data_IF_398838784086
#
_entry.id   IF_398838784086
#
_cell.length_a   1.000
_cell.length_b   1.000
_cell.length_c   1.000
_cell.angle_alpha   90.00
_cell.angle_beta   90.00
_cell.angle_gamma   90.00
#
_symmetry.space_group_name_H-M   'P 1'
#
loop_
_entity.id
_entity.type
_entity.pdbx_description
1 polymer ?
#
# COMPACT_ATOMS: atom_id res chain seq x y z
N UNK A 1 -82.41 48.08 19.40
CA UNK A 1 -82.58 47.81 18.45
C UNK A 1 -81.96 47.62 17.12
N UNK A 2 -81.91 46.67 16.31
CA UNK A 2 -80.95 46.10 15.41
C UNK A 2 -80.89 47.49 14.18
N UNK A 3 -79.98 47.30 13.18
CA UNK A 3 -80.26 47.58 12.11
C UNK A 3 -78.62 47.68 11.32
N UNK A 4 -77.93 46.88 11.11
CA UNK A 4 -76.95 45.91 10.22
C UNK A 4 -76.94 47.03 8.66
N UNK A 5 -75.80 47.78 8.24
CA UNK A 5 -75.67 47.80 6.97
C UNK A 5 -74.71 47.32 6.62
N UNK A 6 -74.21 47.01 5.44
CA UNK A 6 -73.77 45.85 4.88
C UNK A 6 -72.27 46.73 4.02
N UNK A 7 -71.06 46.20 4.39
CA UNK A 7 -69.46 46.94 3.81
C UNK A 7 -69.79 46.00 2.54
N UNK A 8 -69.78 46.80 1.18
CA UNK A 8 -69.57 46.13 -0.22
C UNK A 8 -68.41 45.42 0.01
N UNK A 9 -68.87 43.82 -0.51
CA UNK A 9 -67.70 42.75 -0.61
C UNK A 9 -67.01 43.30 -1.90
N UNK A 10 -65.75 43.13 -1.22
CA UNK A 10 -64.16 43.23 -2.38
C UNK A 10 -63.93 42.65 -3.49
N UNK A 11 -65.09 42.38 -4.50
CA UNK A 11 -64.80 41.31 -5.10
C UNK A 11 -63.86 40.30 -5.43
N UNK A 12 -63.78 39.01 -5.30
CA UNK A 12 -62.48 37.87 -5.43
C UNK A 12 -61.57 38.29 -6.44
N UNK A 13 -62.27 38.67 -7.61
CA UNK A 13 -61.33 38.98 -8.35
C UNK A 13 -60.33 40.16 -8.83
N UNK A 14 -60.37 41.05 -7.63
CA UNK A 14 -59.63 42.55 -6.69
C UNK A 14 -58.15 41.37 -6.10
N UNK A 15 -58.51 40.51 -5.13
CA UNK A 15 -57.94 40.15 -4.78
C UNK A 15 -57.05 38.68 -5.06
N UNK A 16 -57.37 37.77 -6.17
CA UNK A 16 -56.69 37.25 -6.71
C UNK A 16 -55.58 38.08 -7.86
N UNK A 17 -55.66 39.60 -8.53
CA UNK A 17 -55.13 40.06 -8.86
C UNK A 17 -54.24 40.80 -8.06
N UNK A 18 -54.05 40.85 -6.90
CA UNK A 18 -53.57 41.42 -6.05
C UNK A 18 -52.42 40.04 -5.35
N UNK A 19 -53.02 39.30 -5.45
CA UNK A 19 -52.20 38.11 -5.08
C UNK A 19 -51.40 37.12 -5.72
N UNK A 20 -51.70 37.11 -7.21
CA UNK A 20 -50.74 37.25 -8.35
C UNK A 20 -49.51 38.21 -8.64
N UNK A 21 -49.96 40.01 -8.38
CA UNK A 21 -48.73 40.26 -7.99
C UNK A 21 -48.22 40.27 -7.20
N UNK A 22 -48.14 39.59 -6.02
CA UNK A 22 -47.32 39.48 -5.33
C UNK A 22 -46.95 38.37 -5.24
N UNK A 23 -47.26 37.20 -5.60
CA UNK A 23 -46.71 35.68 -5.78
C UNK A 23 -45.31 36.00 -7.28
N UNK A 24 -46.36 36.67 -7.98
CA UNK A 24 -45.02 36.97 -9.56
C UNK A 24 -43.86 37.55 -8.65
N UNK A 25 -44.12 39.03 -7.62
CA UNK A 25 -42.85 39.62 -7.41
C UNK A 25 -41.94 38.41 -6.66
N UNK A 26 -42.73 37.73 -5.64
CA UNK A 26 -41.85 36.71 -4.93
C UNK A 26 -41.21 35.92 -5.63
N UNK A 27 -41.83 35.24 -6.80
CA UNK A 27 -41.36 34.46 -7.60
C UNK A 27 -39.88 34.78 -8.52
N UNK A 28 -40.31 36.24 -8.86
CA UNK A 28 -39.19 36.48 -9.52
C UNK A 28 -37.78 37.03 -8.46
N UNK A 29 -37.98 37.24 -7.33
CA UNK A 29 -36.80 37.50 -6.04
C UNK A 29 -36.32 35.81 -5.78
N UNK A 30 -37.21 34.79 -6.06
CA UNK A 30 -36.57 33.72 -5.45
C UNK A 30 -35.98 33.21 -6.51
N UNK A 31 -36.50 33.60 -7.67
CA UNK A 31 -35.36 32.80 -8.89
C UNK A 31 -34.05 33.92 -9.07
N UNK A 32 -34.17 34.85 -8.81
CA UNK A 32 -33.09 36.02 -8.88
C UNK A 32 -32.02 35.36 -8.42
N UNK A 33 -32.50 35.25 -6.79
CA UNK A 33 -31.70 34.52 -5.59
C UNK A 33 -31.21 33.01 -5.67
N UNK A 34 -31.52 32.51 -6.42
CA UNK A 34 -31.19 30.80 -6.65
C UNK A 34 -30.81 30.67 -7.79
N UNK A 35 -30.73 31.97 -8.97
CA UNK A 35 -29.62 32.21 -10.29
C UNK A 35 -27.84 32.42 -10.02
N UNK A 36 -27.69 32.66 -8.48
CA UNK A 36 -26.20 33.34 -8.13
C UNK A 36 -25.75 32.59 -7.18
N UNK A 37 -26.10 31.17 -6.96
CA UNK A 37 -25.41 30.33 -6.66
C UNK A 37 -24.08 30.20 -7.11
N UNK A 38 -22.97 31.01 -6.97
CA UNK A 38 -21.79 31.32 -7.44
C UNK A 38 -21.31 30.19 -6.90
N UNK A 39 -21.05 28.87 -7.89
CA UNK A 39 -20.08 27.99 -7.06
C UNK A 39 -19.13 28.55 -6.48
N UNK A 40 -18.87 28.18 -5.11
CA UNK A 40 -17.58 28.61 -4.52
C UNK A 40 -16.49 27.71 -4.89
N UNK A 41 -15.80 28.37 -6.00
CA UNK A 41 -14.52 27.79 -6.28
C UNK A 41 -13.60 28.58 -5.71
N UNK A 42 -12.74 27.57 -5.40
CA UNK A 42 -11.23 27.83 -4.43
C UNK A 42 -10.85 28.72 -5.61
N UNK A 43 -10.01 30.14 -4.72
CA UNK A 43 -9.08 30.57 -5.80
C UNK A 43 -7.92 29.89 -5.68
N UNK A 44 -7.11 30.55 -6.62
CA UNK A 44 -5.83 29.40 -7.01
C UNK A 44 -5.39 29.44 -5.80
N UNK A 45 -5.03 30.35 -4.57
CA UNK A 45 -4.40 30.12 -3.31
C UNK A 45 -5.27 29.32 -2.49
N UNK A 46 -6.30 28.95 -2.43
CA UNK A 46 -7.02 28.00 -1.79
C UNK A 46 -6.85 26.71 -2.31
N UNK A 47 -6.65 26.80 -3.10
CA UNK A 47 -6.48 25.12 -3.91
C UNK A 47 -5.34 24.93 -4.31
N UNK A 48 -4.31 25.95 -3.63
CA UNK A 48 -2.65 25.81 -3.87
C UNK A 48 -2.71 25.13 -2.30
N UNK A 49 -3.01 25.61 -1.06
CA UNK A 49 -2.90 25.26 0.30
C UNK A 49 -3.48 24.02 -0.09
N UNK A 50 -4.53 23.78 -0.30
CA UNK A 50 -5.17 22.12 -0.37
C UNK A 50 -4.45 21.32 -0.88
N UNK A 51 -3.41 21.58 -1.98
CA UNK A 51 -2.63 20.55 -2.70
C UNK A 51 -1.43 20.16 -1.76
N UNK A 52 -0.97 21.21 -0.71
CA UNK A 52 -0.39 21.17 -0.52
C UNK A 52 -0.11 20.33 1.02
N UNK A 53 -1.21 20.87 2.00
CA UNK A 53 -1.56 20.59 3.25
C UNK A 53 -1.87 18.65 2.80
N UNK A 54 -2.68 17.91 1.68
CA UNK A 54 -2.42 16.74 1.35
C UNK A 54 -1.63 15.89 0.55
N UNK A 55 -0.63 16.59 -0.42
CA UNK A 55 0.59 16.37 -0.62
C UNK A 55 1.50 16.17 0.87
N UNK A 56 1.87 17.60 1.46
CA UNK A 56 2.72 17.23 2.64
C UNK A 56 2.77 16.70 3.67
N UNK A 57 1.03 16.80 4.16
CA UNK A 57 0.50 16.84 5.32
C UNK A 57 1.10 18.25 6.66
N UNK A 58 1.35 19.13 5.55
CA UNK A 58 1.41 20.79 6.48
C UNK A 58 1.13 21.59 6.10
N UNK A 59 0.83 22.90 6.66
CA UNK A 59 0.82 24.07 5.75
C UNK A 59 1.80 24.50 5.32
N UNK A 60 1.89 24.77 3.76
CA UNK A 60 2.97 25.51 3.08
C UNK A 60 3.45 26.96 3.83
N UNK A 61 4.54 27.37 3.46
CA UNK A 61 5.02 28.66 3.86
C UNK A 61 4.52 29.71 3.06
N UNK A 62 4.59 30.79 3.17
CA UNK A 62 3.60 32.02 2.45
C UNK A 62 4.47 32.08 1.12
N UNK A 63 5.69 31.88 0.82
CA UNK A 63 6.35 32.05 -0.42
C UNK A 63 5.86 30.69 -1.54
N UNK A 64 5.72 29.95 -0.47
CA UNK A 64 5.83 28.43 -0.90
C UNK A 64 3.85 28.06 -1.79
N UNK A 65 3.44 29.30 -1.10
CA UNK A 65 1.86 28.74 -1.42
C UNK A 65 1.23 30.37 -2.48
N UNK A 66 2.45 31.13 -2.51
CA UNK A 66 2.41 32.11 -3.72
C UNK A 66 2.71 31.71 -4.58
N UNK A 67 3.84 31.01 -4.97
CA UNK A 67 4.25 30.00 -6.05
C UNK A 67 3.37 29.28 -6.63
N UNK A 68 3.12 28.63 -5.46
CA UNK A 68 2.09 27.28 -6.02
C UNK A 68 0.66 27.96 -6.60
N UNK A 69 0.28 29.27 -5.87
CA UNK A 69 -0.93 29.72 -6.51
C UNK A 69 -0.73 30.47 -8.04
N UNK A 70 0.50 31.04 -8.30
CA UNK A 70 0.75 31.30 -9.29
C UNK A 70 0.55 30.08 -10.94
N UNK A 71 1.49 29.28 -10.11
CA UNK A 71 1.11 27.82 -11.25
C UNK A 71 -0.33 27.19 -11.34
N UNK A 72 -1.08 27.49 -10.20
CA UNK A 72 -2.37 27.32 -10.78
C UNK A 72 -3.02 28.42 -11.21
N UNK A 73 -3.30 29.15 -10.90
CA UNK A 73 -3.28 30.56 -12.02
C UNK A 73 -3.06 30.72 -13.78
N UNK A 74 -1.90 29.93 -13.80
CA UNK A 74 -1.17 29.60 -14.70
C UNK A 74 -1.70 28.02 -15.50
N UNK A 75 -2.95 27.58 -14.78
CA UNK A 75 -3.52 25.92 -15.17
C UNK A 75 -2.31 25.07 -15.34
N UNK A 76 -1.66 25.36 -14.25
CA UNK A 76 0.10 24.38 -13.99
C UNK A 76 -0.28 23.73 -12.89
N UNK A 77 -1.51 23.19 -12.14
CA UNK A 77 -1.53 22.52 -11.30
C UNK A 77 -0.39 21.33 -10.81
N UNK A 78 0.01 20.72 -11.87
CA UNK A 78 0.72 19.66 -11.44
C UNK A 78 1.98 20.21 -10.64
N UNK A 79 2.62 21.10 -11.36
CA UNK A 79 3.80 22.29 -11.24
C UNK A 79 3.66 22.18 -9.53
N UNK A 80 2.47 22.56 -9.12
CA UNK A 80 2.06 23.53 -7.95
C UNK A 80 2.40 21.67 -7.48
N UNK A 81 1.56 20.60 -7.61
CA UNK A 81 2.36 19.52 -6.77
C UNK A 81 3.72 18.88 -6.02
N UNK A 82 4.41 19.33 -7.69
CA UNK A 82 5.96 19.17 -7.41
C UNK A 82 6.43 19.66 -6.91
N UNK A 83 6.20 20.80 -6.18
CA UNK A 83 6.01 22.28 -5.79
C UNK A 83 6.16 21.51 -4.04
N UNK A 84 4.60 21.38 -3.57
CA UNK A 84 4.38 20.41 -2.68
C UNK A 84 5.51 19.60 -2.39
N UNK A 85 5.35 18.30 -3.30
CA UNK A 85 6.64 17.56 -2.58
C UNK A 85 7.93 17.83 -2.90
N UNK A 86 8.14 19.11 -2.64
CA UNK A 86 9.80 19.15 -1.96
C UNK A 86 9.61 19.79 -0.67
N UNK A 87 8.67 19.93 0.24
CA UNK A 87 8.99 19.58 1.52
C UNK A 87 9.07 18.32 2.19
N UNK A 88 10.06 18.53 2.69
CA UNK A 88 10.75 17.15 4.10
C UNK A 88 9.12 16.16 4.17
N UNK A 89 8.27 16.59 4.30
CA UNK A 89 7.09 16.12 5.35
C UNK A 89 6.39 15.15 4.15
N UNK A 90 6.09 15.55 3.10
CA UNK A 90 5.97 14.61 1.81
C UNK A 90 6.81 13.16 2.22
N UNK A 91 7.87 13.38 2.55
CA UNK A 91 9.04 11.82 2.58
C UNK A 91 8.57 11.31 3.87
N UNK A 92 9.05 12.35 4.99
CA UNK A 92 9.16 11.85 6.15
C UNK A 92 8.17 11.26 6.75
N UNK A 93 6.54 11.80 6.35
CA UNK A 93 5.45 11.67 7.03
C UNK A 93 4.46 11.20 5.86
N UNK A 94 4.25 11.48 4.40
CA UNK A 94 3.23 11.41 3.70
C UNK A 94 3.40 9.91 3.19
N UNK A 95 4.79 9.93 2.32
CA UNK A 95 4.92 8.54 1.93
C UNK A 95 5.79 7.54 2.91
N UNK A 96 6.14 7.45 4.09
CA UNK A 96 6.31 6.83 4.89
C UNK A 96 4.93 5.78 5.57
N UNK A 97 4.24 6.99 5.64
CA UNK A 97 3.03 6.19 6.24
C UNK A 97 1.92 5.60 4.73
N UNK A 98 2.18 6.26 4.13
CA UNK A 98 2.10 5.26 2.70
C UNK A 98 2.62 3.82 2.00
N UNK A 99 3.67 3.32 2.59
CA UNK A 99 4.21 2.66 2.99
C UNK A 99 4.00 1.71 3.64
N UNK A 100 4.10 2.21 4.90
CA UNK A 100 4.09 1.45 6.07
C UNK A 100 2.98 0.18 5.93
N UNK A 101 1.51 0.57 5.81
CA UNK A 101 0.61 -0.89 5.41
C UNK A 101 1.60 -2.36 4.70
N UNK A 102 2.64 -1.73 3.95
CA UNK A 102 2.81 -2.97 2.87
C UNK A 102 3.74 -3.81 3.65
N UNK A 103 4.57 -3.53 4.29
CA UNK A 103 5.34 -4.32 5.25
C UNK A 103 4.84 -5.49 6.57
N UNK A 104 4.04 -4.84 7.19
CA UNK A 104 3.29 -6.42 7.96
C UNK A 104 1.72 -6.48 7.93
N UNK A 105 1.47 -7.38 8.27
CA UNK A 105 0.31 -8.66 8.08
C UNK A 105 -0.99 -7.54 8.50
N UNK A 106 -0.85 -6.91 8.98
CA UNK A 106 -1.96 -6.25 9.94
C UNK A 106 -2.30 -4.73 8.97
N UNK A 107 -1.13 -4.53 8.35
CA UNK A 107 -1.77 -3.54 7.51
C UNK A 107 -1.85 -1.88 8.33
N UNK A 108 -0.86 -2.31 9.07
CA UNK A 108 -0.90 -0.86 9.90
C UNK A 108 0.36 0.37 9.36
N UNK A 109 -0.18 1.34 9.77
CA UNK A 109 0.92 2.48 9.21
C UNK A 109 1.81 2.38 10.81
N UNK A 110 1.06 2.23 11.85
CA UNK A 110 2.00 2.26 13.42
C UNK A 110 3.06 1.39 13.12
N UNK A 111 4.11 1.47 12.58
CA UNK A 111 5.37 0.67 12.55
C UNK A 111 6.78 1.25 12.35
N UNK A 112 7.92 1.29 12.83
CA UNK A 112 8.68 1.73 12.42
C UNK A 112 9.20 2.02 11.13
N UNK A 113 10.00 2.87 10.64
CA UNK A 113 11.03 3.14 9.34
C UNK A 113 11.31 1.77 9.07
N UNK A 114 11.98 1.28 7.84
CA UNK A 114 12.34 -0.06 7.41
C UNK A 114 12.96 0.13 5.76
N UNK A 115 13.44 -1.29 5.79
CA UNK A 115 14.21 -1.16 4.31
C UNK A 115 13.33 -1.16 3.32
N UNK A 116 12.42 -2.02 3.70
CA UNK A 116 10.91 -1.79 2.79
C UNK A 116 10.23 -0.03 2.46
N UNK A 117 10.25 0.48 3.62
CA UNK A 117 9.78 1.98 3.31
C UNK A 117 10.76 2.81 2.67
N UNK A 118 12.12 2.91 3.65
CA UNK A 118 12.87 3.49 2.56
C UNK A 118 13.18 3.35 1.50
N UNK A 119 13.11 2.44 0.88
CA UNK A 119 13.77 1.81 -0.75
C UNK A 119 11.98 2.44 -1.39
N UNK A 120 10.78 2.47 -1.36
CA UNK A 120 9.95 3.07 -1.63
C UNK A 120 10.00 4.57 -1.59
N UNK A 121 10.51 5.38 -0.26
CA UNK A 121 10.64 6.26 -0.30
C UNK A 121 11.61 6.98 -1.13
N UNK A 122 12.96 6.53 -1.31
CA UNK A 122 13.94 6.64 -1.99
C UNK A 122 13.65 6.49 -3.62
N UNK A 123 13.57 5.79 -4.29
CA UNK A 123 12.43 5.15 -5.91
C UNK A 123 11.55 6.32 -6.08
N UNK A 124 10.74 6.72 -5.15
CA UNK A 124 9.42 7.96 -5.41
C UNK A 124 10.49 9.04 -5.51
N UNK A 125 11.55 9.57 -4.45
CA UNK A 125 12.49 10.41 -4.50
C UNK A 125 13.28 10.78 -5.95
N UNK A 126 13.54 9.82 -6.17
CA UNK A 126 14.91 9.94 -7.25
C UNK A 126 14.41 9.87 -8.67
N UNK A 127 13.24 9.59 -8.87
CA UNK A 127 12.29 9.49 -10.04
C UNK A 127 12.49 8.28 -10.64
N UNK A 128 12.95 7.33 -9.87
CA UNK A 128 12.62 6.00 -10.75
C UNK A 128 11.48 5.20 -11.08
N UNK A 129 11.82 4.59 -12.51
CA UNK A 129 10.81 3.45 -12.92
C UNK A 129 10.58 3.06 -11.73
N UNK A 130 8.90 3.12 -10.98
CA UNK A 130 8.48 2.41 -9.92
C UNK A 130 8.20 0.92 -9.88
N UNK A 131 8.67 0.14 -11.00
CA UNK A 131 8.37 -1.55 -11.52
C UNK A 131 9.53 -2.11 -10.74
N UNK A 132 10.67 -1.22 -10.62
CA UNK A 132 12.37 -1.57 -10.22
C UNK A 132 11.83 -1.90 -8.87
N UNK A 133 10.64 -1.46 -7.73
CA UNK A 133 10.44 -2.12 -6.38
C UNK A 133 10.30 -3.14 -6.27
N UNK A 134 10.15 -3.41 -7.70
CA UNK A 134 9.72 -5.51 -7.63
C UNK A 134 10.48 -6.46 -8.06
N UNK A 135 11.65 -5.93 -8.28
CA UNK A 135 12.93 -6.62 -9.52
C UNK A 135 14.34 -6.38 -9.42
N UNK A 136 14.41 -4.78 -8.97
CA UNK A 136 15.45 -4.39 -8.90
C UNK A 136 16.44 -4.91 -7.86
N UNK A 137 18.18 -4.82 -7.98
CA UNK A 137 18.79 -5.21 -6.82
C UNK A 137 19.14 -3.91 -6.50
N UNK A 138 18.19 -3.32 -5.37
CA UNK A 138 17.97 -2.17 -5.11
C UNK A 138 17.93 -1.84 -3.69
N UNK A 139 18.66 -1.32 -2.74
CA UNK A 139 18.10 -1.04 -1.38
C UNK A 139 18.24 1.14 -1.17
N UNK A 140 17.68 1.50 -0.24
CA UNK A 140 18.09 2.53 0.17
C UNK A 140 18.16 2.58 1.76
N UNK A 141 19.42 3.42 1.91
CA UNK A 141 20.44 3.22 3.30
C UNK A 141 20.02 4.70 3.83
N UNK A 142 20.53 4.95 5.34
CA UNK A 142 20.24 6.57 5.81
C UNK A 142 21.40 6.37 5.45
N UNK A 143 22.45 8.24 5.27
CA UNK A 143 23.51 8.49 4.46
C UNK A 143 24.84 8.20 5.71
N UNK A 144 25.87 7.73 5.20
CA UNK A 144 27.43 7.53 5.98
C UNK A 144 27.53 8.32 7.30
N UNK A 145 26.96 9.89 6.88
CA UNK A 145 27.49 10.93 7.57
C UNK A 145 26.66 10.86 8.71
N UNK A 146 25.79 10.60 8.82
CA UNK A 146 24.75 10.40 10.36
C UNK A 146 24.86 9.58 11.34
N UNK A 147 26.68 9.15 10.77
CA UNK A 147 26.93 7.84 11.83
C UNK A 147 25.71 6.55 12.52
N UNK A 148 24.62 6.36 11.90
CA UNK A 148 23.73 5.24 12.12
C UNK A 148 24.88 4.20 12.34
N UNK A 149 23.48 2.93 13.24
CA UNK A 149 24.12 1.68 13.45
C UNK A 149 24.25 1.06 11.88
N UNK A 150 25.13 0.31 11.22
CA UNK A 150 25.31 -0.35 10.13
C UNK A 150 23.99 -1.21 9.80
N UNK A 151 23.15 -1.10 8.51
CA UNK A 151 22.53 -2.18 7.98
C UNK A 151 22.61 -3.25 8.22
N UNK A 152 21.47 -4.22 9.11
CA UNK A 152 21.52 -5.33 9.28
C UNK A 152 20.35 -6.52 8.74
N UNK A 153 20.87 -7.40 8.23
CA UNK A 153 19.67 -8.39 8.07
C UNK A 153 18.71 -9.21 8.98
N UNK A 154 19.21 -9.03 10.38
CA UNK A 154 18.37 -9.90 11.05
C UNK A 154 18.46 -8.86 12.54
N UNK A 155 17.73 -7.03 12.46
CA UNK A 155 17.33 -6.34 13.28
C UNK A 155 16.84 -4.69 12.27
N UNK A 156 16.11 -3.92 13.12
CA UNK A 156 16.11 -3.09 12.27
C UNK A 156 16.54 -1.47 12.89
N UNK A 157 17.39 -1.88 13.21
CA UNK A 157 18.34 -1.00 14.35
C UNK A 157 18.56 0.41 13.29
N UNK A 158 19.18 -0.16 12.50
CA UNK A 158 19.39 1.04 11.34
C UNK A 158 18.58 2.13 10.63
N UNK A 159 17.31 1.77 10.36
CA UNK A 159 16.21 2.48 9.79
C UNK A 159 15.45 3.22 11.40
N UNK A 160 15.70 2.48 12.56
CA UNK A 160 14.71 3.01 14.02
C UNK A 160 15.83 4.33 14.07
N UNK A 161 17.41 4.34 14.16
CA UNK A 161 17.93 5.43 14.53
C UNK A 161 17.49 6.24 13.54
N UNK A 162 17.86 6.07 12.07
CA UNK A 162 17.85 7.14 11.49
C UNK A 162 16.21 8.15 11.17
N UNK A 163 14.88 6.92 12.23
CA UNK A 163 13.67 7.57 12.07
C UNK A 163 13.91 8.61 13.22
N UNK A 164 14.63 8.07 14.11
CA UNK A 164 14.34 9.04 15.66
C UNK A 164 15.73 10.08 15.97
N UNK A 165 16.78 10.06 14.74
CA UNK A 165 17.53 11.28 14.71
C UNK A 165 16.78 12.38 14.02
N UNK A 166 15.57 12.41 13.19
CA UNK A 166 14.80 12.88 12.39
C UNK A 166 15.34 13.61 11.39
N UNK A 167 16.18 13.27 11.03
CA UNK A 167 16.98 13.59 9.74
C UNK A 167 16.01 13.24 8.22
N UNK A 168 15.89 14.18 8.18
CA UNK A 168 15.01 13.95 6.42
C UNK A 168 15.28 12.57 5.69
N UNK A 169 14.37 11.94 5.11
CA UNK A 169 14.49 11.00 4.20
C UNK A 169 14.85 11.56 2.87
N UNK A 170 14.08 13.02 2.60
CA UNK A 170 14.23 13.42 1.49
C UNK A 170 16.20 13.59 1.41
N UNK A 171 16.75 14.02 2.23
CA UNK A 171 18.19 14.04 1.99
C UNK A 171 19.15 13.52 2.38
N UNK A 172 18.91 12.33 3.17
CA UNK A 172 19.25 11.58 4.02
C UNK A 172 19.44 10.08 3.56
N UNK A 173 18.83 9.49 2.57
CA UNK A 173 18.22 8.33 1.54
C UNK A 173 19.66 8.44 0.94
N UNK A 174 20.35 7.16 0.45
CA UNK A 174 21.36 6.54 -0.26
C UNK A 174 21.11 5.52 -1.17
N UNK A 175 21.11 5.19 -2.38
CA UNK A 175 20.42 4.36 -2.76
C UNK A 175 21.75 3.35 -3.15
N UNK A 176 21.64 1.83 -2.54
CA UNK A 176 22.99 0.99 -2.63
C UNK A 176 22.45 -0.29 -3.63
N UNK A 177 23.23 -1.20 -3.75
CA UNK A 177 22.47 -2.40 -4.42
C UNK A 177 22.57 -3.28 -2.87
N UNK A 178 21.48 -4.40 -3.03
CA UNK A 178 20.91 -4.65 -1.75
C UNK A 178 21.76 -6.08 -1.71
N UNK A 179 22.22 -6.76 -2.96
CA UNK A 179 22.80 -7.61 -2.86
C UNK A 179 24.70 -7.66 -1.89
N UNK A 180 24.72 -6.05 -1.71
CA UNK A 180 25.91 -5.86 -1.15
C UNK A 180 25.84 -5.86 0.06
N UNK A 181 24.31 -5.61 0.70
CA UNK A 181 23.89 -5.61 2.05
C UNK A 181 23.52 -6.81 2.20
N UNK A 182 22.43 -7.62 1.94
CA UNK A 182 21.69 -8.68 2.34
C UNK A 182 22.51 -9.88 2.33
N UNK A 183 23.55 -9.97 1.57
CA UNK A 183 24.27 -11.54 1.23
C UNK A 183 23.61 -12.19 0.35
N UNK A 184 22.21 -11.69 -0.21
CA UNK A 184 21.99 -12.39 -1.29
C UNK A 184 22.84 -12.01 -2.65
N UNK A 185 22.90 -13.00 -3.83
CA UNK A 185 23.36 -12.91 -5.18
C UNK A 185 22.25 -12.02 -6.03
N UNK A 186 22.87 -10.91 -6.37
CA UNK A 186 22.18 -10.00 -7.58
C UNK A 186 20.71 -10.88 -8.44
N UNK A 187 21.29 -12.09 -8.65
CA UNK A 187 20.16 -12.94 -9.60
C UNK A 187 18.57 -13.26 -8.15
N UNK A 188 19.07 -13.53 -6.94
CA UNK A 188 18.19 -13.81 -6.12
C UNK A 188 17.56 -12.41 -5.34
N UNK A 189 17.98 -10.69 -5.72
CA UNK A 189 17.62 -9.74 -4.94
C UNK A 189 16.15 -9.32 -6.12
N UNK A 190 15.13 -8.79 -5.70
CA UNK A 190 13.82 -8.93 -6.23
C UNK A 190 13.12 -7.55 -5.61
N UNK A 191 13.74 -6.15 -5.20
CA UNK A 191 13.28 -4.98 -4.87
C UNK A 191 13.05 -5.21 -3.33
N UNK A 192 12.07 -5.15 -2.88
CA UNK A 192 10.84 -4.70 -1.63
C UNK A 192 10.95 -6.03 -1.40
N UNK A 193 10.71 -7.08 -2.08
CA UNK A 193 9.52 -8.40 -1.67
C UNK A 193 11.14 -9.28 -0.95
N UNK A 194 12.47 -8.91 -1.23
CA UNK A 194 13.68 -9.70 -0.71
C UNK A 194 14.10 -8.73 0.38
N UNK A 195 13.39 -7.79 1.10
CA UNK A 195 13.90 -6.87 1.83
C UNK A 195 13.78 -7.38 3.32
N UNK A 196 14.48 -7.40 4.06
CA UNK A 196 13.98 -7.76 5.25
C UNK A 196 12.86 -7.96 5.91
N UNK A 197 12.26 -6.48 5.96
CA UNK A 197 10.89 -5.90 6.61
C UNK A 197 9.95 -7.05 5.97
N UNK A 198 9.70 -7.02 4.38
CA UNK A 198 9.00 -7.97 3.82
C UNK A 198 9.36 -9.61 4.33
N UNK A 199 11.05 -9.88 4.56
CA UNK A 199 10.99 -11.61 4.53
C UNK A 199 10.44 -11.55 5.98
N UNK A 200 10.65 -11.16 7.17
CA UNK A 200 9.89 -11.07 8.43
C UNK A 200 8.85 -10.80 8.14
N UNK A 201 7.79 -9.85 7.39
CA UNK A 201 6.83 -10.04 7.59
C UNK A 201 5.72 -11.56 6.31
N UNK A 202 6.29 -11.81 5.94
CA UNK A 202 6.02 -12.76 4.55
C UNK A 202 5.97 -13.69 3.80
N UNK A 203 7.37 -13.72 4.53
CA UNK A 203 8.43 -15.53 4.56
C UNK A 203 8.38 -16.21 5.45
N UNK A 204 8.28 -15.84 6.87
CA UNK A 204 7.87 -16.69 8.06
C UNK A 204 6.91 -17.61 7.77
N UNK A 205 7.54 -18.73 8.34
CA UNK A 205 6.71 -19.76 8.27
C UNK A 205 5.65 -20.24 6.71
N UNK A 206 5.02 -21.45 6.86
CA UNK A 206 4.58 -22.08 6.03
C UNK A 206 5.27 -22.21 4.41
N UNK A 207 4.31 -21.86 3.35
CA UNK A 207 5.07 -22.12 1.86
C UNK A 207 5.26 -20.69 1.33
N UNK A 208 5.36 -19.46 1.63
CA UNK A 208 5.26 -18.16 1.48
C UNK A 208 3.92 -17.64 0.22
N UNK A 209 2.75 -18.34 1.11
CA UNK A 209 1.40 -17.74 0.31
C UNK A 209 1.35 -16.57 1.05
N UNK A 210 1.53 -16.09 2.38
CA UNK A 210 1.88 -14.91 2.46
C UNK A 210 2.34 -13.97 1.92
N UNK A 211 3.39 -14.28 1.50
CA UNK A 211 4.57 -13.44 0.53
C UNK A 211 4.04 -12.91 -0.88
N UNK A 212 2.77 -13.97 -1.13
CA UNK A 212 2.30 -13.83 -2.78
C UNK A 212 1.23 -13.36 -2.68
N UNK A 213 0.22 -13.23 -1.41
CA UNK A 213 -0.91 -12.91 -1.20
C UNK A 213 -0.24 -10.99 -0.89
N UNK A 214 0.66 -10.65 -0.28
CA UNK A 214 0.67 -9.31 0.25
C UNK A 214 1.21 -8.85 -1.25
N UNK A 215 2.41 -9.21 -1.66
CA UNK A 215 2.79 -8.95 -3.30
C UNK A 215 1.14 -8.55 -4.23
N UNK A 216 0.42 -9.22 -3.94
CA UNK A 216 -0.65 -8.99 -4.98
C UNK A 216 -1.72 -7.54 -4.71
N UNK A 217 -1.64 -7.70 -2.80
CA UNK A 217 -2.93 -6.22 -2.84
C UNK A 217 -1.85 -5.21 -2.83
N UNK A 218 -0.68 -5.22 -2.64
CA UNK A 218 0.41 -4.09 -2.28
C UNK A 218 0.24 -3.37 -3.49
N UNK A 219 0.87 -4.23 -4.75
CA UNK A 219 1.19 -3.74 -5.80
C UNK A 219 0.87 -4.17 -7.12
N UNK A 220 -0.38 -5.17 -7.02
CA UNK A 220 -1.14 -5.50 -8.29
C UNK A 220 -2.47 -5.22 -8.58
N UNK A 221 -3.15 -4.55 -7.48
CA UNK A 221 -4.40 -3.90 -7.47
C UNK A 221 -5.23 -5.05 -7.12
N UNK A 222 -5.13 -6.25 -6.66
CA UNK A 222 -6.13 -7.77 -6.43
C UNK A 222 -5.48 -8.23 -5.13
N UNK A 223 -6.30 -9.07 -4.50
CA UNK A 223 -5.96 -9.97 -3.56
C UNK A 223 -6.45 -11.62 -3.68
N UNK A 224 -6.31 -12.49 -3.20
CA UNK A 224 -6.42 -14.07 -3.74
C UNK A 224 -7.93 -14.17 -3.92
N UNK A 225 -9.18 -13.63 -3.50
CA UNK A 225 -10.83 -13.66 -4.16
C UNK A 225 -10.40 -13.47 -5.74
N UNK A 226 -9.90 -12.11 -6.12
CA UNK A 226 -9.57 -12.31 -7.91
C UNK A 226 -8.51 -12.83 -8.75
N UNK A 227 -7.90 -13.84 -7.81
CA UNK A 227 -6.74 -15.07 -8.61
C UNK A 227 -7.39 -16.02 -8.03
N UNK A 228 -8.94 -16.14 -7.41
CA UNK A 228 -8.90 -17.76 -7.51
C UNK A 228 -10.40 -18.13 -8.53
N UNK A 229 -9.58 -19.62 -8.78
CA UNK A 229 -9.69 -19.71 -10.19
C UNK A 229 -10.32 -21.66 -10.10
N UNK A 230 -11.98 -22.13 -10.11
CA UNK A 230 -12.47 -23.30 -9.81
C UNK A 230 -11.98 -24.11 -11.21
N UNK A 231 -11.61 -23.17 -12.28
CA UNK A 231 -12.05 -23.87 -13.59
C UNK A 231 -10.32 -24.89 -14.22
N UNK A 232 -9.10 -24.22 -13.65
CA UNK A 232 -8.25 -25.09 -13.63
C UNK A 232 -7.97 -26.02 -13.16
N UNK A 233 -6.86 -27.51 -13.77
CA UNK A 233 -6.42 -28.49 -12.76
C UNK A 233 -6.37 -28.19 -11.20
N UNK A 234 -6.24 -29.51 -10.50
CA UNK A 234 -5.65 -29.16 -9.35
C UNK A 234 -4.16 -29.97 -9.20
N UNK A 235 -3.59 -30.28 -10.53
CA UNK A 235 -2.20 -31.09 -10.13
C UNK A 235 -1.42 -30.35 -9.66
N UNK A 236 -1.14 -28.79 -9.64
CA UNK A 236 -0.99 -28.10 -9.04
C UNK A 236 -0.85 -27.38 -7.70
N UNK A 237 -1.52 -28.22 -6.93
CA UNK A 237 -2.38 -27.59 -5.89
C UNK A 237 -1.38 -28.94 -4.65
N UNK A 238 -0.80 -28.35 -4.10
CA UNK A 238 0.17 -29.40 -2.81
C UNK A 238 -0.22 -30.03 -2.43
N UNK A 239 0.92 -30.85 -1.67
CA UNK A 239 0.36 -32.14 -0.52
C UNK A 239 -0.01 -31.51 0.26
N UNK A 240 0.13 -30.42 1.08
CA UNK A 240 -0.10 -29.32 2.26
C UNK A 240 -1.84 -28.92 2.66
N UNK A 241 -2.69 -29.27 0.94
CA UNK A 241 -3.87 -28.87 1.49
C UNK A 241 -4.86 -30.24 1.97
N UNK A 242 -5.15 -30.06 2.52
CA UNK A 242 -6.36 -31.55 3.19
C UNK A 242 -7.42 -31.26 2.42
N UNK A 243 -7.79 -32.90 1.79
CA UNK A 243 -8.19 -33.03 0.66
C UNK A 243 -8.71 -35.06 0.94
N UNK A 244 -9.59 -35.50 0.78
CA UNK A 244 -9.45 -37.36 0.59
C UNK A 244 -8.21 -37.50 -0.32
N UNK A 245 -7.64 -39.01 0.57
CA UNK A 245 -7.88 -39.31 1.60
C UNK A 245 -7.52 -38.79 3.28
N UNK A 246 -6.53 -38.00 3.05
CA UNK A 246 -6.22 -37.01 4.12
C UNK A 246 -7.09 -35.79 4.65
N UNK A 247 -7.99 -35.91 4.11
CA UNK A 247 -8.89 -34.66 4.89
C UNK A 247 -10.37 -34.72 4.21
N UNK A 248 -11.33 -33.60 4.54
CA UNK A 248 -12.68 -33.72 3.98
C UNK A 248 -12.71 -32.78 2.61
N UNK A 249 -12.74 -34.18 1.42
CA UNK A 249 -13.19 -33.72 0.04
C UNK A 249 -13.63 -32.37 0.12
N UNK A 250 -15.02 -32.20 0.61
CA UNK A 250 -16.07 -31.68 0.36
C UNK A 250 -15.56 -29.94 0.90
N UNK A 251 -14.52 -29.83 1.47
CA UNK A 251 -13.96 -28.37 2.39
C UNK A 251 -12.81 -28.31 1.01
N UNK A 252 -12.32 -28.79 0.88
CA UNK A 252 -11.65 -28.77 -0.69
C UNK A 252 -12.19 -28.14 -1.82
N UNK A 253 -12.91 -28.55 -2.30
CA UNK A 253 -13.58 -28.41 -3.21
C UNK A 253 -14.69 -27.41 -3.15
N UNK A 254 -15.26 -27.26 -2.12
CA UNK A 254 -15.63 -25.91 -1.80
C UNK A 254 -15.48 -24.50 -1.59
N UNK A 255 -14.02 -24.41 -0.76
CA UNK A 255 -13.28 -23.29 0.19
C UNK A 255 -12.04 -23.59 -0.66
N UNK A 256 -11.71 -24.43 -0.89
CA UNK A 256 -10.30 -24.11 -0.64
C UNK A 256 -9.09 -24.07 -2.51
N UNK A 257 -10.19 -25.10 -3.13
CA UNK A 257 -10.13 -25.65 -4.82
C UNK A 257 -9.57 -24.33 -5.87
N UNK A 258 -10.56 -23.19 -5.80
CA UNK A 258 -10.46 -21.61 -6.47
C UNK A 258 -9.06 -21.34 -5.96
N UNK A 259 -8.67 -20.55 -4.90
CA UNK A 259 -7.06 -20.22 -3.96
C UNK A 259 -6.60 -20.71 -4.22
N UNK A 260 -6.42 -22.27 -3.92
CA UNK A 260 -5.01 -22.76 -4.19
C UNK A 260 -4.58 -22.99 -5.66
N UNK A 261 -5.54 -23.19 -7.20
CA UNK A 261 -5.14 -23.31 -8.38
C UNK A 261 -4.90 -22.38 -8.37
N UNK A 262 -5.14 -20.53 -8.15
CA UNK A 262 -4.40 -19.52 -8.20
C UNK A 262 -3.24 -19.08 -7.92
N UNK A 263 -3.19 -19.47 -6.55
CA UNK A 263 -1.91 -19.22 -5.78
C UNK A 263 -0.60 -20.25 -5.57
N UNK A 264 -1.26 -21.34 -5.57
CA UNK A 264 0.18 -22.49 -5.29
C UNK A 264 1.04 -22.58 -6.07
N UNK A 265 0.61 -22.97 -7.57
CA UNK A 265 1.34 -22.53 -8.90
C UNK A 265 2.25 -21.41 -8.70
N UNK A 266 1.72 -19.92 -8.30
CA UNK A 266 2.95 -18.93 -8.05
C UNK A 266 3.70 -18.92 -6.92
N UNK A 267 3.64 -19.15 -6.00
CA UNK A 267 4.32 -19.60 -4.74
C UNK A 267 5.73 -20.11 -5.09
N UNK A 268 5.66 -21.25 -6.13
CA UNK A 268 6.70 -21.84 -6.56
C UNK A 268 7.53 -20.89 -6.61
N UNK A 269 7.80 -19.52 -7.36
CA UNK A 269 8.34 -18.68 -7.51
C UNK A 269 9.74 -18.37 -6.33
N UNK A 270 8.94 -18.43 -5.16
CA UNK A 270 9.82 -18.50 -4.12
C UNK A 270 9.94 -19.48 -3.26
N UNK A 271 10.18 -20.82 -4.10
CA UNK A 271 10.29 -22.29 -3.56
C UNK A 271 12.30 -22.13 -2.96
N UNK A 272 13.24 -21.23 -3.00
CA UNK A 272 14.27 -21.18 -2.61
C UNK A 272 14.86 -20.48 -1.36
N UNK A 273 13.67 -19.52 -1.00
CA UNK A 273 13.66 -18.97 -0.01
C UNK A 273 12.47 -18.90 1.28
N UNK A 274 13.47 -18.80 2.24
CA UNK A 274 12.94 -18.62 3.94
C UNK A 274 13.15 -17.86 4.75
N UNK A 275 12.94 -17.55 5.67
CA UNK A 275 12.66 -16.60 7.03
C UNK A 275 13.25 -17.63 8.01
N UNK A 276 14.78 -17.55 8.65
CA UNK A 276 15.42 -17.96 9.23
C UNK A 276 15.27 -17.51 11.17
N UNK A 277 14.50 -17.69 11.53
CA UNK A 277 15.01 -17.81 13.00
C UNK A 277 14.69 -18.69 14.23
N UNK A 278 15.05 -18.17 15.39
CA UNK A 278 14.83 -19.42 16.63
C UNK A 278 13.31 -19.52 17.11
N UNK A 279 12.35 -19.88 16.79
CA UNK A 279 10.99 -19.85 17.36
C UNK A 279 10.30 -19.61 18.54
N UNK A 280 11.77 -20.56 19.74
CA UNK A 280 11.36 -20.51 21.01
C UNK A 280 12.04 -19.08 21.75
N UNK A 281 13.11 -18.23 21.19
CA UNK A 281 13.54 -17.35 21.78
C UNK A 281 13.28 -16.61 21.11
N UNK A 282 12.82 -16.39 20.17
CA UNK A 282 12.17 -15.09 18.94
C UNK A 282 11.19 -15.61 18.27
N UNK A 283 9.96 -15.54 19.43
CA UNK A 283 8.58 -16.40 18.61
C UNK A 283 7.94 -14.86 17.84
N UNK A 284 8.46 -13.62 17.53
CA UNK A 284 7.91 -12.98 16.20
C UNK A 284 8.98 -12.29 15.32
N UNK A 285 10.18 -13.47 15.33
CA UNK A 285 11.13 -13.61 14.37
C UNK A 285 11.86 -12.27 14.34
N UNK A 286 11.61 -11.33 15.17
CA UNK A 286 12.55 -10.05 15.11
C UNK A 286 14.17 -9.73 15.17
N UNK A 287 14.80 -11.22 15.35
CA UNK A 287 15.72 -11.39 15.00
C UNK A 287 16.43 -12.35 14.03
N UNK A 288 15.38 -13.06 12.79
CA UNK A 288 15.78 -13.67 11.99
C UNK A 288 16.20 -12.71 10.55
N UNK A 289 16.28 -13.23 9.64
CA UNK A 289 16.80 -13.07 8.22
C UNK A 289 16.02 -13.82 6.82
N UNK A 290 16.08 -13.35 5.94
CA UNK A 290 15.83 -13.69 4.58
C UNK A 290 17.39 -15.07 4.23
N UNK A 291 16.61 -16.01 3.60
CA UNK A 291 17.79 -16.83 3.54
C UNK A 291 17.62 -17.42 2.11
N UNK A 292 18.39 -17.71 0.82
CA UNK A 292 18.56 -18.16 0.16
C UNK A 292 18.93 -19.13 -0.15
N UNK A 293 18.77 -20.61 -0.81
CA UNK A 293 19.53 -21.22 -1.60
C UNK A 293 20.17 -20.97 -2.88
N UNK A 294 21.53 -20.80 -2.76
CA UNK A 294 22.01 -20.58 -4.35
C UNK A 294 22.22 -21.51 -5.09
N UNK A 295 22.75 -21.59 -6.79
CA UNK A 295 23.20 -22.72 -7.49
C UNK A 295 24.50 -23.45 -6.61
N UNK A 296 24.28 -24.44 -6.10
CA UNK A 296 25.28 -25.43 -6.06
C UNK A 296 24.94 -25.68 -4.12
N UNK A 297 23.98 -25.09 -3.32
CA UNK A 297 23.62 -25.58 -2.31
C UNK A 297 22.55 -26.12 -2.26
N UNK A 298 22.04 -27.20 -1.20
CA UNK A 298 20.99 -28.25 -0.98
C UNK A 298 20.52 -27.76 0.18
N UNK A 299 19.17 -28.00 0.85
CA UNK A 299 18.58 -28.25 1.52
C UNK A 299 18.87 -29.84 2.06
N UNK A 300 19.38 -29.72 3.34
CA UNK A 300 19.42 -31.10 3.62
C UNK A 300 17.80 -32.50 4.18
N UNK A 301 16.80 -31.88 3.82
CA UNK A 301 15.83 -32.38 4.18
C UNK A 301 14.94 -32.51 2.85
N UNK A 302 15.51 -31.67 1.56
CA UNK A 302 14.71 -31.75 0.57
C UNK A 302 15.63 -32.57 -0.43
N UNK A 303 16.61 -33.08 -0.07
CA UNK A 303 18.13 -32.62 -1.51
C UNK A 303 17.85 -31.92 -2.41
N UNK A 304 17.18 -30.99 -3.06
CA UNK A 304 17.36 -29.79 -3.48
C UNK A 304 17.68 -28.62 -3.01
N UNK A 305 17.67 -27.23 -3.71
CA UNK A 305 17.70 -26.21 -3.25
C UNK A 305 16.56 -25.49 -2.98
N UNK A 306 15.68 -26.66 -3.21
CA UNK A 306 13.93 -26.43 -2.59
C UNK A 306 13.94 -25.81 -1.04
N UNK A 307 13.70 -25.26 -0.50
CA UNK A 307 13.58 -24.69 1.09
C UNK A 307 12.40 -26.20 1.93
N UNK A 308 12.85 -26.34 3.33
CA UNK A 308 12.39 -27.75 3.72
C UNK A 308 10.72 -27.58 4.20
N UNK A 309 10.16 -26.28 4.31
CA UNK A 309 9.11 -26.24 4.21
C UNK A 309 8.25 -26.38 3.17
N UNK A 310 8.46 -26.50 1.67
CA UNK A 310 8.05 -26.62 0.89
C UNK A 310 7.14 -28.05 0.73
N UNK A 311 8.03 -29.16 1.69
CA UNK A 311 7.87 -30.85 1.63
C UNK A 311 6.96 -30.94 3.07
N UNK A 312 7.18 -30.25 4.24
CA UNK A 312 6.48 -29.97 5.48
C UNK A 312 5.37 -30.46 5.27
N UNK A 313 4.30 -31.19 6.03
CA UNK A 313 2.81 -32.10 5.39
C UNK A 313 2.36 -32.79 4.51
N UNK A 314 3.58 -33.71 3.94
CA UNK A 314 3.76 -34.46 3.02
C UNK A 314 2.65 -35.67 3.03
N UNK A 315 2.08 -36.22 4.28
CA UNK A 315 1.27 -37.06 4.32
C UNK A 315 -0.03 -36.08 4.48
N UNK A 316 -0.31 -34.78 4.57
CA UNK A 316 -1.69 -34.26 4.39
C UNK A 316 -2.47 -34.93 3.22
N UNK A 317 -1.90 -34.86 2.22
CA UNK A 317 -2.23 -35.31 0.93
C UNK A 317 -1.16 -35.80 -0.10
N UNK A 318 -0.69 -37.38 -0.16
CA UNK A 318 0.31 -37.54 -0.11
C UNK A 318 0.07 -37.81 -1.91
N UNK A 319 -0.68 -37.51 -2.75
CA UNK A 319 -1.01 -37.47 -4.45
C UNK A 319 -0.88 -36.19 -4.38
N UNK A 320 -0.78 -35.39 -3.68
CA UNK A 320 -0.31 -33.58 -4.26
C UNK A 320 0.69 -33.62 -4.90
N UNK A 321 0.84 -32.11 -4.94
CA UNK A 321 2.14 -31.66 -5.98
C UNK A 321 3.06 -31.34 -4.75
N UNK A 322 4.33 -31.98 -5.49
CA UNK A 322 5.74 -31.64 -4.41
C UNK A 322 6.74 -30.52 -5.34
N UNK A 323 6.84 -29.73 -4.74
CA UNK A 323 7.30 -28.67 -5.40
C UNK A 323 8.93 -29.08 -6.03
N UNK A 324 9.62 -28.82 -6.97
CA UNK A 324 10.80 -29.79 -7.03
C UNK A 324 11.96 -28.59 -7.38
N UNK A 325 11.41 -27.60 -7.78
CA UNK A 325 12.27 -26.28 -8.27
C UNK A 325 11.35 -24.56 -7.91
N UNK A 326 11.95 -23.74 -8.54
CA UNK A 326 11.17 -22.16 -8.25
C UNK A 326 10.84 -21.79 -10.23
#
# INVERSE_FOLDING_TARGET
>A
MLTITEGKDMTARNRIRSLLCKACSTAVLVALVSGQASLVQAGPREQAKRIHDRVAGVPPSEVVLDDMASDIESGRAIDAAFTAMQDSAFYDVTLKNFAAPWTNEAMSKFVPLNDYIATVIGLVRDGEDFRKVLYDDVLYIGNASLNLPNYSTSNNNHYESLENSGASLKDNLERVNQSTYTGLPPSATAGVITSRASARAFFSAGTNRAMFRFTLINHMCNDLEQVADVTLPTDRIRQDVSRSPGGDSRVFLNNCVGCHTGMDPMTQAFAYYDYEYDANTDPDGELGRLVYNAIGETDPETGSRVQAKYHINSATFEQGYVTPDD
#
